data_IF_950889794182
#
_entry.id   IF_950889794182
#
_cell.length_a   1.000
_cell.length_b   1.000
_cell.length_c   1.000
_cell.angle_alpha   90.00
_cell.angle_beta   90.00
_cell.angle_gamma   90.00
#
_symmetry.space_group_name_H-M   'P 1'
#
loop_
_entity.id
_entity.type
_entity.pdbx_description
1 polymer ?
#
# COMPACT_ATOMS: atom_id res chain seq x y z
N UNK A 1 -18.12 -11.52 -74.19
CA UNK A 1 -18.27 -10.40 -72.97
C UNK A 1 -19.19 -10.86 -71.82
N UNK A 2 -17.74 -11.31 -70.62
CA UNK A 2 -18.51 -11.87 -69.27
C UNK A 2 -18.36 -10.57 -68.62
N UNK A 3 -19.48 -10.30 -67.94
CA UNK A 3 -19.57 -9.46 -67.08
C UNK A 3 -19.21 -10.03 -65.67
N UNK A 4 -18.02 -9.64 -64.80
CA UNK A 4 -17.97 -10.13 -63.62
C UNK A 4 -18.30 -8.83 -62.50
N UNK A 5 -19.37 -9.32 -61.67
CA UNK A 5 -19.82 -8.60 -60.59
C UNK A 5 -19.25 -8.33 -59.02
N UNK A 6 -18.48 -7.94 -58.82
CA UNK A 6 -17.55 -7.71 -57.81
C UNK A 6 -18.71 -7.33 -56.93
N UNK A 7 -19.38 -8.28 -55.61
CA UNK A 7 -20.11 -8.11 -54.32
C UNK A 7 -19.05 -7.24 -53.34
N UNK A 8 -19.74 -6.16 -52.96
CA UNK A 8 -18.42 -5.21 -52.31
C UNK A 8 -19.43 -5.80 -50.64
N UNK A 9 -18.74 -6.62 -49.95
CA UNK A 9 -19.30 -6.67 -48.44
C UNK A 9 -18.82 -5.63 -47.66
N UNK A 10 -20.10 -4.90 -46.74
CA UNK A 10 -19.96 -3.76 -46.04
C UNK A 10 -19.33 -4.72 -44.71
N UNK A 11 -18.57 -4.63 -44.59
CA UNK A 11 -18.54 -5.10 -42.62
C UNK A 11 -18.83 -3.69 -41.62
N UNK A 12 -20.06 -4.27 -41.07
CA UNK A 12 -20.54 -3.24 -40.10
C UNK A 12 -19.65 -3.26 -38.99
N UNK A 13 -18.81 -2.59 -38.56
CA UNK A 13 -18.64 -2.68 -37.35
C UNK A 13 -19.36 -2.01 -36.48
N UNK A 14 -19.77 -3.21 -35.66
CA UNK A 14 -20.66 -2.78 -34.25
C UNK A 14 -20.30 -1.81 -33.07
N UNK A 15 -20.18 -0.79 -33.19
CA UNK A 15 -19.58 -0.61 -31.84
C UNK A 15 -19.47 -1.53 -30.65
N UNK A 16 -18.69 -1.63 -30.15
CA UNK A 16 -18.12 -2.16 -29.03
C UNK A 16 -18.56 -1.35 -27.77
N UNK A 17 -20.05 -1.39 -27.33
CA UNK A 17 -20.24 -0.29 -25.97
C UNK A 17 -19.38 -1.32 -24.56
N UNK A 18 -18.07 0.17 -24.49
CA UNK A 18 -17.40 0.06 -23.42
C UNK A 18 -18.74 -0.50 -22.00
N UNK A 19 -18.62 -2.08 -21.22
CA UNK A 19 -19.17 -1.81 -20.40
C UNK A 19 -18.69 -0.97 -18.96
N UNK A 20 -20.32 -0.44 -18.62
CA UNK A 20 -19.93 1.11 -18.27
C UNK A 20 -19.36 0.55 -16.80
N UNK A 21 -18.34 0.39 -16.17
CA UNK A 21 -17.38 0.03 -15.15
C UNK A 21 -18.56 0.44 -13.86
N UNK A 22 -19.13 -0.13 -13.09
CA UNK A 22 -19.63 0.55 -11.41
C UNK A 22 -18.85 0.74 -10.87
N UNK A 23 -18.21 2.01 -11.28
CA UNK A 23 -17.13 2.91 -10.43
C UNK A 23 -17.88 3.23 -8.48
N UNK A 24 -17.21 2.88 -7.61
CA UNK A 24 -17.37 2.93 -6.28
C UNK A 24 -17.22 4.70 -6.25
N UNK A 25 -17.69 5.54 -5.57
CA UNK A 25 -17.26 6.90 -4.94
C UNK A 25 -17.21 6.94 -3.66
N UNK A 26 -16.17 7.98 -3.14
CA UNK A 26 -16.00 8.32 -2.14
C UNK A 26 -17.37 8.34 -0.82
N UNK A 27 -18.31 8.67 -1.24
CA UNK A 27 -19.63 8.41 -0.26
C UNK A 27 -20.15 6.69 -0.46
N UNK A 28 -19.86 6.18 -1.60
CA UNK A 28 -20.22 5.14 -1.37
C UNK A 28 -19.50 4.13 -1.88
N UNK A 29 -19.19 3.47 -0.71
CA UNK A 29 -18.14 2.02 -0.58
C UNK A 29 -18.74 0.87 -1.54
N UNK A 30 -17.30 0.67 -2.72
CA UNK A 30 -17.85 -0.69 -3.17
C UNK A 30 -17.82 -1.85 -2.31
N UNK A 31 -18.81 -2.58 -2.24
CA UNK A 31 -19.56 -4.14 -1.53
C UNK A 31 -19.13 -4.98 -2.55
N UNK A 32 -18.58 -5.66 -1.17
CA UNK A 32 -17.50 -7.12 -2.05
C UNK A 32 -18.34 -8.25 -1.06
N UNK A 33 -19.47 -8.78 -1.07
CA UNK A 33 -20.06 -9.88 -0.32
C UNK A 33 -20.45 -9.04 1.06
N UNK A 34 -20.24 -9.43 2.27
CA UNK A 34 -20.70 -8.45 3.17
C UNK A 34 -19.89 -7.67 4.11
N UNK A 35 -18.88 -7.14 2.95
CA UNK A 35 -17.86 -6.41 3.15
C UNK A 35 -17.83 -5.23 2.56
N UNK A 36 -17.05 -4.49 2.77
CA UNK A 36 -16.78 -3.42 1.72
C UNK A 36 -15.54 -2.68 1.81
N UNK A 37 -15.38 -2.21 0.74
CA UNK A 37 -13.91 -0.90 0.42
C UNK A 37 -14.27 0.64 -0.05
N UNK A 38 -13.39 1.62 0.31
CA UNK A 38 -13.61 3.07 -0.29
C UNK A 38 -12.79 3.20 -0.91
N UNK A 39 -12.58 4.29 -2.35
CA UNK A 39 -11.80 4.51 -3.38
C UNK A 39 -11.69 5.73 -3.21
N UNK A 40 -10.45 6.18 -4.01
CA UNK A 40 -9.93 7.60 -4.08
C UNK A 40 -9.22 7.95 -4.62
N UNK A 41 -10.07 8.14 -6.40
CA UNK A 41 -9.32 8.28 -7.39
C UNK A 41 -8.21 9.82 -7.68
N UNK A 42 -7.02 8.89 -8.37
CA UNK A 42 -6.33 10.86 -8.30
C UNK A 42 -7.13 11.68 -9.06
N UNK A 43 -6.22 12.85 -8.42
CA UNK A 43 -7.02 14.32 -9.27
C UNK A 43 -7.23 14.46 -10.63
N UNK A 44 -6.37 14.16 -11.67
CA UNK A 44 -6.03 14.19 -13.13
C UNK A 44 -6.24 12.78 -14.08
N UNK A 45 -6.81 12.33 -12.77
CA UNK A 45 -7.02 10.75 -13.72
C UNK A 45 -7.91 10.80 -15.15
N UNK A 46 -7.83 10.69 -16.24
CA UNK A 46 -8.12 10.38 -17.48
C UNK A 46 -9.51 9.38 -17.67
N UNK A 47 -9.60 8.39 -16.69
CA UNK A 47 -10.87 7.58 -16.21
C UNK A 47 -10.19 6.18 -17.25
N UNK A 48 -9.07 6.37 -17.69
CA UNK A 48 -8.19 5.19 -18.88
C UNK A 48 -7.26 4.20 -18.79
N UNK A 49 -6.24 5.48 -18.12
CA UNK A 49 -4.79 5.08 -18.10
C UNK A 49 -4.21 4.48 -16.97
N UNK A 50 -3.50 3.21 -16.47
CA UNK A 50 -3.31 2.69 -15.46
C UNK A 50 -2.51 3.54 -15.14
N UNK A 51 -2.95 3.02 -13.09
CA UNK A 51 -2.41 3.61 -12.11
C UNK A 51 -1.89 2.93 -11.12
N UNK A 52 -0.85 2.80 -10.86
CA UNK A 52 -0.59 2.62 -9.45
C UNK A 52 -1.16 2.51 -8.62
N UNK A 53 -1.52 1.76 -7.69
CA UNK A 53 -2.34 1.06 -6.28
C UNK A 53 -2.12 1.53 -4.78
N UNK A 54 -2.56 2.59 -3.87
CA UNK A 54 -1.89 1.97 -2.55
C UNK A 54 -3.41 1.70 -1.97
N UNK A 55 -3.53 0.20 -1.42
CA UNK A 55 -4.09 -0.33 -0.39
C UNK A 55 -3.83 -0.33 1.21
N UNK A 56 -4.44 0.68 1.67
CA UNK A 56 -4.29 1.35 2.88
C UNK A 56 -5.34 0.98 3.75
N UNK A 57 -4.58 -0.12 5.31
CA UNK A 57 -5.52 -0.28 6.04
C UNK A 57 -5.97 0.36 7.32
N UNK A 58 -6.69 1.00 7.73
CA UNK A 58 -7.11 2.09 8.49
C UNK A 58 -6.89 1.14 10.25
N UNK A 59 -6.47 2.22 11.16
CA UNK A 59 -5.93 1.56 12.81
C UNK A 59 -7.48 1.05 13.33
N UNK A 60 -6.88 0.91 14.58
CA UNK A 60 -8.03 0.20 15.68
C UNK A 60 -10.12 1.20 15.67
N UNK A 61 -10.75 0.65 15.72
CA UNK A 61 -11.80 1.62 15.41
C UNK A 61 -11.59 2.78 15.04
N UNK A 62 -11.32 2.71 13.66
CA UNK A 62 -11.47 3.47 12.01
C UNK A 62 -12.22 2.46 11.25
N UNK A 63 -12.49 2.81 10.14
CA UNK A 63 -13.07 2.91 8.28
C UNK A 63 -12.57 3.27 7.52
N UNK A 64 -12.71 2.42 6.25
CA UNK A 64 -11.61 2.55 5.09
C UNK A 64 -12.02 4.17 4.68
N UNK A 65 -13.64 4.94 5.01
CA UNK A 65 -13.44 6.63 5.03
C UNK A 65 -12.48 7.42 5.57
N UNK A 66 -12.08 6.87 7.06
CA UNK A 66 -10.57 7.68 7.36
C UNK A 66 -9.88 8.24 6.41
N UNK A 67 -8.89 6.71 5.89
CA UNK A 67 -7.97 7.08 4.57
C UNK A 67 -8.24 8.23 3.77
N UNK A 68 -9.38 7.74 3.01
CA UNK A 68 -9.91 8.63 2.36
C UNK A 68 -10.29 10.16 2.13
N UNK A 69 -10.33 10.24 3.33
CA UNK A 69 -10.43 12.12 4.17
C UNK A 69 -9.24 12.53 4.44
N UNK A 70 -8.22 11.35 4.95
CA UNK A 70 -6.92 11.97 5.41
C UNK A 70 -6.20 12.65 4.67
N UNK A 71 -5.89 13.79 4.82
CA UNK A 71 -4.88 14.81 3.61
C UNK A 71 -3.50 13.92 3.87
N UNK A 72 -2.82 13.46 4.80
CA UNK A 72 -1.76 12.68 5.12
C UNK A 72 -1.67 11.41 3.87
N UNK A 73 -2.68 10.78 3.99
CA UNK A 73 -2.89 9.54 2.76
C UNK A 73 -3.63 9.81 1.81
N UNK A 74 -4.98 10.25 1.63
CA UNK A 74 -5.30 10.49 -0.06
C UNK A 74 -4.72 12.07 -0.70
N UNK A 75 -4.45 12.85 -0.11
CA UNK A 75 -3.62 13.81 -0.74
C UNK A 75 -2.42 13.79 -0.94
N UNK A 76 -1.52 12.20 -0.34
CA UNK A 76 -0.54 12.36 -0.59
C UNK A 76 -0.64 11.40 -1.97
N UNK A 77 -1.51 10.37 -2.49
CA UNK A 77 -1.72 9.77 -3.22
C UNK A 77 -2.50 9.88 -4.60
N UNK A 78 -3.48 10.92 -4.26
CA UNK A 78 -4.34 11.43 -5.12
C UNK A 78 -3.46 12.38 -5.79
N UNK A 79 -2.38 12.99 -5.59
CA UNK A 79 -1.54 14.14 -6.12
C UNK A 79 -0.55 13.87 -6.77
N UNK A 80 -0.40 12.09 -6.91
CA UNK A 80 1.00 11.71 -7.84
C UNK A 80 0.46 10.29 -8.47
N UNK A 81 -1.01 10.81 -9.34
CA UNK A 81 -1.85 9.70 -9.83
C UNK A 81 -1.69 8.33 -9.28
N UNK A 82 -2.33 8.36 -8.03
CA UNK A 82 -2.23 6.87 -7.51
C UNK A 82 -4.03 6.74 -7.10
N UNK A 83 -4.16 5.27 -7.09
CA UNK A 83 -5.36 4.99 -6.78
C UNK A 83 -5.38 4.47 -5.42
N UNK A 84 -6.09 5.22 -4.87
CA UNK A 84 -6.15 4.86 -2.80
C UNK A 84 -7.47 4.17 -2.79
N UNK A 85 -6.84 2.65 -2.32
CA UNK A 85 -8.15 2.03 -2.07
C UNK A 85 -8.04 1.93 0.00
N UNK A 86 -9.03 1.91 0.09
CA UNK A 86 -9.36 1.72 1.81
C UNK A 86 -10.20 0.62 2.40
N UNK A 87 -9.97 -0.48 2.47
CA UNK A 87 -10.71 -1.72 3.32
C UNK A 87 -11.32 -1.16 4.72
N UNK A 88 -12.49 -1.96 4.86
CA UNK A 88 -13.30 -2.34 5.76
C UNK A 88 -13.00 -3.01 6.59
N UNK A 89 -12.45 -2.25 7.81
CA UNK A 89 -12.39 -3.75 8.65
C UNK A 89 -13.62 -4.31 9.51
N UNK A 90 -13.53 -5.39 10.01
CA UNK A 90 -14.73 -6.25 10.78
C UNK A 90 -14.54 -5.94 11.97
N UNK A 91 -15.69 -5.49 12.18
CA UNK A 91 -15.91 -4.48 13.57
C UNK A 91 -14.87 -3.36 13.55
N UNK A 92 -14.98 -2.88 12.72
CA UNK A 92 -13.39 -1.80 12.99
C UNK A 92 -12.10 -1.74 13.08
N UNK A 93 -12.14 -3.27 13.33
CA UNK A 93 -10.39 -3.81 13.84
C UNK A 93 -10.07 -4.68 12.44
N UNK A 94 -8.95 -5.54 12.71
CA UNK A 94 -8.44 -6.50 11.58
C UNK A 94 -7.81 -7.57 12.76
N UNK A 95 -8.19 -8.83 12.23
CA UNK A 95 -7.69 -10.17 12.80
C UNK A 95 -6.23 -10.64 12.16
N UNK A 96 -5.71 -10.11 12.75
CA UNK A 96 -4.17 -10.58 11.98
C UNK A 96 -3.12 -11.21 12.79
N UNK A 97 -3.53 -11.68 14.02
CA UNK A 97 -3.55 -12.45 15.41
C UNK A 97 -3.78 -13.99 14.68
N UNK A 98 -4.82 -14.34 14.42
CA UNK A 98 -5.12 -16.16 13.88
C UNK A 98 -4.30 -16.32 12.37
N UNK A 99 -4.04 -17.64 12.49
CA UNK A 99 -3.12 -18.17 11.49
C UNK A 99 -3.60 -18.74 10.67
N UNK A 100 -5.24 -18.63 10.10
CA UNK A 100 -6.03 -18.60 9.66
C UNK A 100 -6.67 -17.08 9.82
N UNK A 101 -6.98 -15.92 9.12
CA UNK A 101 -8.19 -14.97 8.84
C UNK A 101 -8.71 -14.95 7.79
N UNK A 102 -9.98 -14.34 8.13
CA UNK A 102 -10.91 -13.76 6.97
C UNK A 102 -10.15 -12.28 6.17
N UNK A 103 -9.62 -11.81 7.17
CA UNK A 103 -9.36 -10.72 6.50
C UNK A 103 -8.27 -10.70 5.48
N UNK A 104 -7.53 -11.62 5.79
CA UNK A 104 -5.95 -11.77 4.28
C UNK A 104 -7.10 -12.02 3.36
N UNK A 105 -7.98 -12.94 3.33
CA UNK A 105 -8.64 -13.43 2.34
C UNK A 105 -9.42 -12.28 1.61
N UNK A 106 -9.97 -11.49 2.73
CA UNK A 106 -10.70 -10.52 2.33
C UNK A 106 -9.69 -8.99 1.72
N UNK A 107 -8.24 -8.97 1.95
CA UNK A 107 -7.65 -7.78 1.47
C UNK A 107 -7.22 -8.58 -0.28
N UNK A 108 -7.01 -10.08 0.20
CA UNK A 108 -6.47 -10.62 -1.66
C UNK A 108 -8.08 -10.17 -2.39
N UNK A 109 -9.13 -10.73 -2.39
CA UNK A 109 -10.74 -10.33 -2.74
C UNK A 109 -10.35 -9.21 -3.05
N UNK A 110 -10.42 -8.21 -2.28
CA UNK A 110 -9.95 -6.57 -2.68
C UNK A 110 -9.61 -6.14 -3.73
N UNK A 111 -7.94 -6.58 -3.46
CA UNK A 111 -7.29 -6.40 -4.68
C UNK A 111 -7.63 -7.32 -5.94
N UNK A 112 -8.45 -8.33 -5.88
CA UNK A 112 -8.98 -9.06 -6.89
C UNK A 112 -9.71 -8.13 -7.70
N UNK A 113 -10.95 -7.61 -6.92
CA UNK A 113 -11.81 -6.92 -7.71
C UNK A 113 -11.52 -5.52 -7.59
N UNK A 114 -10.04 -4.74 -7.26
CA UNK A 114 -10.16 -3.70 -7.91
C UNK A 114 -9.36 -3.79 -9.71
N UNK A 115 -8.69 -4.78 -9.94
CA UNK A 115 -8.30 -5.12 -10.34
C UNK A 115 -8.82 -5.50 -11.72
N UNK A 116 -9.98 -5.57 -11.76
CA UNK A 116 -11.16 -5.79 -12.33
C UNK A 116 -12.15 -4.69 -12.88
N UNK A 117 -11.95 -3.65 -11.60
CA UNK A 117 -12.89 -2.47 -12.32
C UNK A 117 -12.18 -1.11 -12.81
N UNK A 118 -10.39 -0.89 -12.03
CA UNK A 118 -9.96 -0.02 -12.45
C UNK A 118 -8.82 -0.66 -13.44
N UNK A 119 -8.03 0.24 -14.30
CA UNK A 119 -7.06 0.16 -15.23
C UNK A 119 -6.04 -0.09 -14.18
N UNK A 120 -5.47 -0.74 -13.84
CA UNK A 120 -4.23 -0.86 -12.47
C UNK A 120 -3.29 -1.15 -12.97
N UNK A 121 -1.78 -0.23 -13.00
CA UNK A 121 -0.58 -0.98 -13.13
C UNK A 121 0.00 -1.79 -12.36
N UNK A 122 -0.16 -2.99 -12.59
CA UNK A 122 0.17 -4.34 -12.05
C UNK A 122 1.16 -4.49 -11.43
N UNK A 123 2.48 -3.63 -12.09
CA UNK A 123 4.02 -3.47 -10.97
C UNK A 123 3.61 -2.62 -10.09
N UNK A 124 3.09 -1.77 -9.91
CA UNK A 124 3.04 -1.16 -8.71
C UNK A 124 1.98 -1.06 -7.90
N UNK A 125 1.34 -2.46 -7.08
CA UNK A 125 0.67 -2.61 -6.02
C UNK A 125 1.53 -2.10 -4.92
N UNK A 126 1.09 -1.13 -4.34
CA UNK A 126 1.31 -0.97 -2.70
C UNK A 126 0.53 -1.07 -1.85
N UNK A 127 1.38 -1.92 -0.63
CA UNK A 127 -0.12 -2.31 0.49
C UNK A 127 0.86 -1.15 1.69
N UNK A 128 -0.26 -0.45 2.11
CA UNK A 128 -0.19 0.49 3.53
C UNK A 128 -1.08 0.20 4.83
N UNK A 129 -0.73 0.37 5.78
CA UNK A 129 -1.36 0.88 6.80
C UNK A 129 -1.21 1.62 7.77
N UNK A 130 -1.31 2.30 8.82
CA UNK A 130 -1.01 2.53 10.34
C UNK A 130 -1.89 2.03 11.77
N UNK A 131 -0.59 2.04 12.61
CA UNK A 131 -1.05 0.97 13.67
C UNK A 131 -1.32 0.11 13.61
N UNK A 132 -2.76 -0.65 13.99
CA UNK A 132 -3.65 -2.02 13.29
C UNK A 132 -3.42 -2.36 11.95
N UNK A 133 -3.73 -1.16 11.42
CA UNK A 133 -3.58 -1.28 10.02
C UNK A 133 -2.32 -1.54 9.76
N UNK A 134 -1.21 -1.41 10.13
CA UNK A 134 0.40 -1.48 9.45
C UNK A 134 0.26 -2.24 9.98
N UNK A 135 0.00 -3.57 11.25
CA UNK A 135 0.30 -4.92 11.57
C UNK A 135 -0.39 -5.41 10.60
N UNK A 136 -1.94 -5.20 9.93
CA UNK A 136 -2.58 -5.92 9.38
C UNK A 136 -2.07 -5.98 7.40
N UNK A 137 -1.00 -4.84 6.74
CA UNK A 137 -0.06 -4.62 5.71
C UNK A 137 0.75 -5.65 5.68
N UNK A 138 1.15 -5.58 7.29
CA UNK A 138 2.38 -6.67 7.02
C UNK A 138 1.76 -8.04 7.04
N UNK A 139 0.50 -8.56 7.85
CA UNK A 139 0.23 -9.91 7.56
C UNK A 139 0.05 -9.89 6.03
N UNK A 140 -0.88 -8.98 5.27
CA UNK A 140 -0.97 -9.53 3.83
C UNK A 140 0.03 -9.91 3.28
N UNK A 141 1.35 -8.65 3.36
CA UNK A 141 2.49 -8.46 2.53
C UNK A 141 3.33 -9.58 2.92
N UNK A 142 3.32 -9.91 4.07
CA UNK A 142 4.04 -11.59 4.58
C UNK A 142 3.17 -13.25 3.81
N UNK A 143 1.89 -13.07 3.77
CA UNK A 143 1.06 -14.61 3.59
C UNK A 143 1.04 -13.79 2.04
N UNK A 144 0.70 -12.96 1.25
CA UNK A 144 0.91 -12.98 -0.21
C UNK A 144 1.58 -11.99 -0.82
N UNK A 145 2.01 -11.57 -0.12
CA UNK A 145 3.03 -10.53 -1.11
C UNK A 145 3.67 -11.00 -2.37
N UNK A 146 4.12 -11.66 -2.73
CA UNK A 146 4.44 -12.33 -3.94
C UNK A 146 2.84 -12.84 -4.87
N UNK A 147 2.69 -13.07 -4.18
CA UNK A 147 1.19 -13.97 -5.13
C UNK A 147 0.26 -12.85 -5.69
N UNK A 148 0.23 -11.33 -4.65
CA UNK A 148 -0.42 -10.09 -5.22
C UNK A 148 0.45 -9.26 -6.09
N UNK A 149 1.43 -9.78 -6.31
CA UNK A 149 2.83 -9.11 -6.81
C UNK A 149 2.67 -7.51 -6.25
N UNK A 150 2.87 -7.42 -5.00
CA UNK A 150 3.16 -6.45 -4.15
C UNK A 150 4.48 -5.87 -4.56
N UNK A 151 4.72 -4.76 -4.35
CA UNK A 151 5.57 -4.42 -4.86
C UNK A 151 6.61 -3.47 -3.71
N UNK A 152 5.92 -2.92 -2.98
CA UNK A 152 6.39 -2.36 -1.51
C UNK A 152 4.91 -1.90 -0.74
N UNK A 153 5.50 -2.78 1.05
CA UNK A 153 4.86 -2.62 1.56
C UNK A 153 5.27 -1.20 2.80
N UNK A 154 4.74 -0.30 3.16
CA UNK A 154 4.82 0.94 3.54
C UNK A 154 3.88 0.94 5.11
N UNK A 155 4.84 0.67 5.59
CA UNK A 155 4.38 0.48 7.37
C UNK A 155 4.45 1.55 8.34
N UNK A 156 3.34 1.96 8.91
CA UNK A 156 3.54 3.18 10.19
C UNK A 156 2.82 3.02 11.33
N UNK A 157 3.82 2.90 12.51
CA UNK A 157 3.69 2.48 13.70
C UNK A 157 3.19 1.07 14.21
N UNK A 158 3.63 0.32 13.67
CA UNK A 158 2.58 -0.84 13.75
C UNK A 158 3.64 -2.20 13.10
N UNK A 159 3.54 -3.11 14.00
CA UNK A 159 5.05 -3.96 12.95
C UNK A 159 4.34 -5.67 13.76
N UNK A 160 4.05 -6.72 12.67
CA UNK A 160 4.15 -8.20 13.07
C UNK A 160 5.09 -9.12 13.96
N UNK A 161 5.34 -8.35 15.14
CA UNK A 161 6.67 -8.61 15.84
C UNK A 161 6.45 -10.21 16.92
N UNK A 162 5.71 -10.66 16.81
CA UNK A 162 4.95 -11.83 16.76
C UNK A 162 5.67 -13.22 16.04
N UNK A 163 5.48 -12.84 14.70
CA UNK A 163 6.11 -13.68 13.25
C UNK A 163 7.47 -14.15 13.58
N UNK A 164 7.98 -15.59 13.38
CA UNK A 164 9.27 -15.54 13.16
C UNK A 164 9.73 -15.88 11.92
N UNK A 165 8.70 -15.66 10.36
CA UNK A 165 8.90 -16.14 9.55
C UNK A 165 7.94 -15.34 8.29
N UNK A 166 8.12 -15.01 7.25
CA UNK A 166 7.49 -14.59 6.24
C UNK A 166 7.75 -15.34 4.70
N UNK A 167 6.07 -16.16 4.15
CA UNK A 167 6.34 -17.21 3.30
C UNK A 167 6.44 -16.28 1.96
N UNK A 168 6.22 -15.14 1.92
CA UNK A 168 5.67 -14.23 0.76
C UNK A 168 5.98 -13.04 0.78
N UNK A 169 7.50 -12.81 0.91
CA UNK A 169 8.14 -11.42 0.67
C UNK A 169 7.19 -10.46 -0.17
N UNK A 170 7.45 -9.25 0.18
CA UNK A 170 7.50 -7.97 -1.18
C UNK A 170 8.33 -7.52 -1.84
N UNK A 171 8.61 -6.89 -2.73
CA UNK A 171 10.05 -6.65 -3.09
C UNK A 171 10.58 -5.47 -2.38
N UNK A 172 9.75 -4.50 -2.02
CA UNK A 172 10.25 -3.43 -0.93
C UNK A 172 9.49 -3.62 0.29
N UNK A 173 10.08 -3.54 1.23
CA UNK A 173 9.54 -2.86 2.91
C UNK A 173 10.35 -1.93 3.69
N UNK A 174 9.26 -0.65 3.39
CA UNK A 174 9.42 0.59 3.78
C UNK A 174 8.43 0.50 5.32
N UNK A 175 9.21 1.02 6.52
CA UNK A 175 8.25 1.17 8.11
C UNK A 175 8.83 2.40 8.10
N UNK A 176 7.93 3.22 9.21
CA UNK A 176 8.29 4.51 10.28
C UNK A 176 7.29 4.34 11.03
N UNK A 177 8.47 4.97 12.65
CA UNK A 177 7.94 4.60 13.64
C UNK A 177 9.07 5.92 14.35
N UNK A 178 7.70 5.86 15.61
CA UNK A 178 8.01 7.09 16.53
C UNK A 178 8.44 6.48 17.36
N UNK A 179 10.39 6.72 17.86
CA UNK A 179 10.88 6.57 19.08
C UNK A 179 10.05 6.68 20.78
N UNK A 180 9.05 7.85 20.70
CA UNK A 180 8.33 7.89 21.82
C UNK A 180 7.14 7.28 21.34
N UNK A 181 6.99 6.50 20.64
CA UNK A 181 5.47 5.73 20.13
C UNK A 181 5.02 4.93 21.59
N UNK A 182 3.94 5.44 22.52
CA UNK A 182 3.26 4.42 23.26
C UNK A 182 1.72 4.20 23.28
N UNK A 183 1.56 4.01 21.97
CA UNK A 183 0.11 3.03 21.99
C UNK A 183 0.63 2.31 21.68
N UNK A 184 1.28 2.05 20.54
CA UNK A 184 2.35 0.87 19.84
C UNK A 184 3.76 1.08 20.13
N UNK A 185 4.11 0.40 21.54
CA UNK A 185 5.27 0.64 21.79
C UNK A 185 6.62 0.45 20.88
N UNK A 186 7.51 1.53 20.51
CA UNK A 186 8.65 1.30 19.85
C UNK A 186 8.57 -0.20 19.95
N UNK A 187 9.31 -0.88 19.12
CA UNK A 187 9.59 -2.55 19.39
C UNK A 187 11.49 -2.42 19.56
N UNK A 188 12.14 -1.86 20.39
CA UNK A 188 13.35 -2.22 20.61
C UNK A 188 13.76 -2.91 21.04
N UNK A 189 14.93 -3.99 20.16
CA UNK A 189 15.31 -5.15 20.28
C UNK A 189 16.71 -5.51 21.24
N UNK A 190 17.44 -6.43 21.41
CA UNK A 190 18.05 -6.86 22.29
C UNK A 190 18.93 -5.30 22.38
N UNK A 191 19.17 -5.25 23.44
CA UNK A 191 20.76 -3.73 24.17
C UNK A 191 20.04 -2.84 23.23
N UNK A 192 19.12 -2.70 22.99
CA UNK A 192 18.41 -1.23 22.51
C UNK A 192 18.71 -0.81 21.04
N UNK A 193 18.73 -2.12 20.47
CA UNK A 193 18.47 -2.01 18.85
C UNK A 193 17.11 -1.69 18.42
N UNK A 194 17.14 -0.20 17.64
CA UNK A 194 16.59 1.17 17.11
C UNK A 194 16.04 0.31 15.74
N UNK A 195 16.96 -1.04 14.86
CA UNK A 195 17.10 -1.59 13.76
C UNK A 195 15.52 -2.65 14.02
N UNK A 196 15.64 -2.86 15.03
CA UNK A 196 14.67 -4.61 15.33
C UNK A 196 13.28 -4.16 14.36
N UNK A 197 12.20 -2.89 14.33
CA UNK A 197 10.74 -2.73 13.76
C UNK A 197 10.92 -3.34 12.73
N UNK A 198 12.08 -3.41 11.46
CA UNK A 198 12.11 -4.11 10.83
C UNK A 198 12.89 -5.90 10.51
N UNK A 199 12.99 -5.96 11.97
CA UNK A 199 13.97 -7.72 11.78
C UNK A 199 13.23 -8.54 11.29
N UNK A 200 11.92 -8.69 11.22
CA UNK A 200 11.29 -10.29 10.70
C UNK A 200 11.49 -9.84 8.93
N UNK A 201 11.60 -8.68 7.96
CA UNK A 201 11.42 -8.20 7.04
C UNK A 201 12.93 -8.67 6.62
N UNK A 202 13.90 -7.66 7.27
CA UNK A 202 15.36 -8.12 6.97
C UNK A 202 15.93 -9.86 7.15
N UNK A 203 15.39 -10.53 7.75
CA UNK A 203 15.64 -11.92 8.11
C UNK A 203 14.91 -12.63 7.07
N UNK A 204 13.88 -12.55 6.37
CA UNK A 204 12.95 -12.91 5.48
C UNK A 204 13.45 -12.56 4.01
N UNK A 205 14.12 -11.42 3.77
CA UNK A 205 14.64 -10.86 2.59
C UNK A 205 16.48 -11.60 2.57
N UNK A 206 16.95 -12.03 3.28
CA UNK A 206 18.20 -12.29 4.03
C UNK A 206 19.24 -11.00 3.76
N UNK A 207 19.22 -10.46 4.38
CA UNK A 207 19.71 -8.90 4.04
C UNK A 207 21.10 -8.73 5.02
N UNK A 208 21.92 -8.25 4.26
CA UNK A 208 23.72 -7.94 5.38
C UNK A 208 23.09 -6.59 6.62
N UNK A 209 24.48 -6.31 6.66
CA UNK A 209 23.98 -5.06 7.32
C UNK A 209 23.48 -4.24 6.88
N UNK A 210 22.65 -3.19 7.81
CA UNK A 210 21.80 -1.86 7.34
C UNK A 210 23.22 -0.74 7.42
N UNK A 211 22.96 0.14 6.41
CA UNK A 211 23.84 1.50 6.72
C UNK A 211 22.72 2.34 6.71
N UNK A 212 23.77 3.71 7.38
CA UNK A 212 22.96 4.87 7.86
C UNK A 212 22.64 5.75 6.29
N UNK A 213 21.46 5.69 6.15
CA UNK A 213 21.17 7.09 4.61
C UNK A 213 20.49 8.16 5.11
N UNK A 214 21.25 8.36 6.54
CA UNK A 214 21.25 10.24 7.08
C UNK A 214 19.72 10.17 7.16
N UNK A 215 19.56 11.77 7.30
CA UNK A 215 18.28 12.27 8.05
C UNK A 215 17.78 12.90 6.63
N UNK A 216 16.36 13.26 6.49
CA UNK A 216 15.84 14.31 6.25
C UNK A 216 14.42 14.63 6.81
N UNK A 217 14.00 15.71 6.57
CA UNK A 217 12.51 16.33 6.50
C UNK A 217 12.02 16.29 5.31
N UNK A 218 10.47 16.48 5.85
CA UNK A 218 9.45 16.64 4.92
C UNK A 218 8.56 18.15 5.37
N UNK A 219 8.76 18.28 6.52
CA UNK A 219 8.38 19.22 6.87
C UNK A 219 9.43 19.84 8.53
N UNK A 220 9.49 21.58 8.63
CA UNK A 220 10.55 21.70 9.44
C UNK A 220 10.61 21.60 10.59
N UNK A 221 9.39 20.75 11.53
CA UNK A 221 9.44 20.27 12.66
C UNK A 221 9.64 19.02 12.93
N UNK A 222 9.47 17.96 11.79
CA UNK A 222 9.85 16.52 11.79
C UNK A 222 11.14 16.07 11.34
N UNK A 223 12.25 15.62 11.87
CA UNK A 223 13.74 14.92 10.94
C UNK A 223 13.31 13.44 11.39
N UNK A 224 13.61 12.87 10.56
CA UNK A 224 13.23 11.59 10.40
C UNK A 224 14.96 10.95 10.25
N UNK A 225 15.80 10.12 10.81
CA UNK A 225 16.64 9.28 10.67
C UNK A 225 15.89 7.90 9.61
N UNK A 226 16.93 7.64 8.62
CA UNK A 226 16.93 6.21 7.67
C UNK A 226 17.81 5.63 7.85
N UNK A 227 17.51 4.11 8.00
CA UNK A 227 18.38 3.44 7.83
C UNK A 227 18.37 1.79 6.33
N UNK A 228 19.25 1.48 5.83
CA UNK A 228 18.97 0.89 4.70
C UNK A 228 19.63 -0.15 4.18
N UNK A 229 18.89 -1.17 3.87
CA UNK A 229 18.97 -2.64 3.61
C UNK A 229 18.88 -2.88 2.36
N UNK A 230 20.03 -2.77 1.56
CA UNK A 230 19.86 -2.57 0.15
C UNK A 230 20.98 -4.06 -0.68
N UNK A 231 21.79 -4.31 0.33
CA UNK A 231 22.12 -5.58 0.30
C UNK A 231 22.01 -7.05 0.85
N UNK A 232 20.86 -7.59 0.15
CA UNK A 232 19.50 -8.35 0.22
C UNK A 232 19.86 -9.64 -0.36
N UNK A 233 19.27 -11.01 -0.29
CA UNK A 233 19.25 -11.74 -1.15
C UNK A 233 18.39 -11.77 -2.21
N UNK A 234 17.28 -10.94 -1.46
CA UNK A 234 15.71 -10.28 -2.27
C UNK A 234 15.52 -8.89 -1.73
N UNK A 235 15.10 -8.25 -2.85
CA UNK A 235 14.14 -6.92 -2.12
C UNK A 235 14.98 -5.98 -1.32
N UNK A 236 14.75 -5.26 -0.57
CA UNK A 236 14.97 -4.44 -0.23
C UNK A 236 14.17 -3.66 0.87
N UNK A 237 15.29 -3.38 2.30
CA UNK A 237 14.17 -2.65 3.54
C UNK A 237 15.13 -1.72 3.87
N UNK A 238 13.96 -0.79 4.09
CA UNK A 238 14.20 0.68 4.71
C UNK A 238 12.96 0.96 5.96
N UNK A 239 14.13 2.00 6.92
CA UNK A 239 13.45 2.18 8.24
C UNK A 239 13.40 3.49 8.32
N UNK A 240 12.70 4.36 8.68
CA UNK A 240 12.72 5.68 8.95
C UNK A 240 12.19 5.90 10.73
N UNK A 241 12.83 6.72 11.42
CA UNK A 241 12.54 7.03 13.07
C UNK A 241 12.69 8.10 13.14
N UNK A 242 11.70 8.62 14.35
CA UNK A 242 11.79 9.85 14.75
C UNK A 242 11.45 10.47 15.99
N UNK A 243 11.59 11.17 16.68
CA UNK A 243 11.58 11.38 17.70
C UNK A 243 10.13 11.34 18.38
N UNK A 244 9.21 11.86 17.67
CA UNK A 244 7.58 11.78 17.72
C UNK A 244 7.40 10.39 18.42
N UNK A 245 5.39 10.07 19.14
CA UNK A 245 4.63 9.30 19.37
C UNK A 245 3.89 8.68 18.04
N UNK A 246 2.94 8.44 18.30
CA UNK A 246 2.49 7.66 17.47
C UNK A 246 0.88 8.47 16.48
N UNK A 247 1.67 8.71 15.41
CA UNK A 247 0.98 9.28 14.39
C UNK A 247 1.70 9.50 13.13
N UNK A 248 0.97 9.54 11.76
CA UNK A 248 1.25 9.00 10.35
C UNK A 248 2.33 10.79 9.87
N UNK A 249 3.68 10.53 10.45
CA UNK A 249 4.53 11.67 9.66
C UNK A 249 4.22 12.21 8.49
N UNK A 250 4.04 14.16 8.18
CA UNK A 250 3.90 14.66 7.43
C UNK A 250 4.75 14.35 6.12
N UNK A 251 3.74 13.96 5.26
CA UNK A 251 4.99 13.81 4.26
C UNK A 251 5.55 12.36 3.52
N UNK A 252 5.12 11.69 4.61
CA UNK A 252 6.15 10.49 4.65
C UNK A 252 5.92 9.67 3.60
N UNK A 253 4.25 8.92 3.64
CA UNK A 253 3.49 8.45 2.20
C UNK A 253 4.10 9.40 0.77
N UNK A 254 3.84 10.35 0.81
CA UNK A 254 4.16 11.27 -0.63
C UNK A 254 5.66 11.01 -0.96
N UNK A 255 6.47 10.62 -0.27
CA UNK A 255 8.06 10.69 -0.32
C UNK A 255 7.92 9.38 -0.62
N UNK A 256 7.61 8.55 -0.22
CA UNK A 256 7.71 7.00 -0.30
C UNK A 256 7.29 6.51 -1.73
N UNK A 257 6.11 7.10 -2.14
CA UNK A 257 5.67 7.14 -3.59
C UNK A 257 6.20 7.70 -5.02
N UNK A 258 7.08 9.17 -4.15
CA UNK A 258 7.61 9.94 -5.13
C UNK A 258 9.10 8.82 -6.00
N UNK A 259 9.35 8.53 -4.20
CA UNK A 259 10.78 7.75 -4.66
C UNK A 259 10.93 6.26 -5.55
N UNK A 260 9.51 5.42 -4.85
CA UNK A 260 9.02 4.37 -5.85
C UNK A 260 8.54 4.44 -6.95
N UNK A 261 8.09 5.36 -7.32
CA UNK A 261 7.60 6.14 -8.87
C UNK A 261 8.64 6.52 -9.46
N UNK A 262 9.83 6.61 -8.91
CA UNK A 262 11.22 7.32 -10.00
C UNK A 262 10.82 8.98 -10.02
N UNK A 263 10.49 9.76 -9.47
CA UNK A 263 9.66 10.79 -9.40
C UNK A 263 10.56 11.31 -8.53
N UNK A 264 10.85 13.04 -8.71
CA UNK A 264 11.65 14.18 -7.70
C UNK A 264 10.61 14.03 -6.06
N UNK A 265 11.10 13.53 -5.47
CA UNK A 265 10.51 14.56 -3.99
C UNK A 265 9.66 15.98 -3.97
N UNK A 266 8.09 15.71 -3.98
CA UNK A 266 7.19 16.71 -3.82
C UNK A 266 6.51 16.79 -2.70
N UNK A 267 6.39 17.70 -1.84
CA UNK A 267 5.01 17.65 -0.97
C UNK A 267 4.68 19.32 -0.53
N UNK A 268 3.63 19.43 -0.57
CA UNK A 268 2.40 18.94 -0.13
C UNK A 268 1.67 17.79 -1.72
#
# INVERSE_FOLDING_TARGET
>A
MRILSCLIALLWALPTVAAQRDLCHLDVPCVLDDRSYHVKEPDDWDGTSPMPVLIHFHGWQRTGALPVQHQRISGSTRRRGVLLIAPNGNRKTWDFWAEETEDVAFAQAVIEDVLQRYPVDRDNIFLSGYSYGSIMAWRVACDRGTRLNVRALLGISGTLSQREDCAEAPREVRHVHGLNDNVLDFPYGPNGDMTYPVALWRDAMGCGPGRDAGSWNQVDFLTLSRTEWTDCTQGRVTLDVHPGGHFIPHGWIARQLDELLGRPNAYP
#
